data_IF_230126786312
#
_entry.id   IF_230126786312
#
_cell.length_a   1.000
_cell.length_b   1.000
_cell.length_c   1.000
_cell.angle_alpha   90.00
_cell.angle_beta   90.00
_cell.angle_gamma   90.00
#
_symmetry.space_group_name_H-M   'P 1'
#
loop_
_entity.id
_entity.type
_entity.pdbx_description
1 polymer ?
#
# COMPACT_ATOMS: atom_id res chain seq x y z
N UNK A 1 2.26 5.97 17.01
CA UNK A 1 2.11 5.46 15.74
C UNK A 1 2.96 5.68 14.33
N UNK A 2 3.50 4.68 13.85
CA UNK A 2 4.03 5.06 13.03
C UNK A 2 3.68 5.40 11.61
N UNK A 3 4.57 6.51 10.90
CA UNK A 3 4.11 7.01 9.51
C UNK A 3 4.66 6.28 8.50
N UNK A 4 3.97 4.93 8.51
CA UNK A 4 4.60 4.14 7.30
C UNK A 4 3.27 4.02 6.32
N UNK A 5 3.13 4.20 4.81
CA UNK A 5 2.20 3.37 4.06
C UNK A 5 2.21 2.06 4.47
N UNK A 6 0.93 1.32 4.18
CA UNK A 6 0.46 0.24 4.54
C UNK A 6 0.56 -0.96 3.19
N UNK A 7 0.40 0.03 1.58
CA UNK A 7 1.00 -0.60 0.22
C UNK A 7 2.74 -0.91 -0.28
N UNK A 8 2.80 0.59 0.32
CA UNK A 8 4.35 0.85 0.10
C UNK A 8 5.66 0.67 1.04
N UNK A 9 5.34 0.67 1.61
CA UNK A 9 6.03 0.66 3.38
C UNK A 9 6.92 2.16 3.40
N UNK A 10 6.67 3.03 2.69
CA UNK A 10 7.24 4.91 2.86
C UNK A 10 7.15 5.17 3.89
N UNK A 11 8.45 5.28 4.10
CA UNK A 11 8.31 6.00 5.88
C UNK A 11 9.00 7.42 6.32
N UNK A 12 8.78 8.10 6.93
CA UNK A 12 9.42 9.29 7.40
C UNK A 12 11.20 9.45 7.15
N UNK A 13 11.21 10.40 6.31
CA UNK A 13 13.23 10.53 6.17
C UNK A 13 13.48 11.49 7.25
N UNK A 14 14.72 11.48 7.83
CA UNK A 14 15.10 12.55 8.49
C UNK A 14 16.21 12.93 7.28
N UNK A 15 16.21 14.36 7.21
CA UNK A 15 17.64 15.57 6.62
C UNK A 15 17.78 16.63 6.97
N UNK A 16 18.48 17.57 6.45
CA UNK A 16 18.58 18.81 6.51
C UNK A 16 18.04 19.85 5.87
N UNK A 17 17.39 20.93 6.44
CA UNK A 17 17.31 21.93 5.48
C UNK A 17 18.38 22.63 5.87
N UNK A 18 19.00 23.45 4.33
CA UNK A 18 20.35 24.04 4.57
C UNK A 18 19.95 25.56 3.82
N UNK A 19 20.36 26.44 4.78
CA UNK A 19 20.63 27.65 4.16
C UNK A 19 21.29 27.78 3.13
N UNK A 20 21.76 29.61 2.62
CA UNK A 20 21.76 29.70 1.77
C UNK A 20 23.26 29.83 2.02
N UNK A 21 23.74 30.06 3.50
CA UNK A 21 24.96 30.10 4.34
C UNK A 21 25.58 28.38 4.40
N UNK A 22 24.67 27.38 4.23
CA UNK A 22 25.01 26.15 4.58
C UNK A 22 24.95 25.85 5.60
N UNK A 23 24.05 26.55 6.44
CA UNK A 23 23.55 26.35 7.76
C UNK A 23 22.57 24.83 7.82
N UNK A 24 23.23 23.83 8.58
CA UNK A 24 22.20 22.38 8.21
C UNK A 24 21.15 22.35 9.60
N UNK A 25 19.93 22.42 9.60
CA UNK A 25 19.14 22.51 10.80
C UNK A 25 17.79 20.72 10.39
N UNK A 26 17.85 19.92 11.53
CA UNK A 26 17.55 18.64 11.05
C UNK A 26 16.14 19.17 10.79
N UNK A 27 15.18 18.57 9.69
CA UNK A 27 14.11 18.41 9.33
C UNK A 27 13.30 16.88 9.12
N UNK A 28 12.52 16.84 9.34
CA UNK A 28 11.68 15.12 8.99
C UNK A 28 10.73 15.42 8.01
N UNK A 29 10.84 14.78 6.83
CA UNK A 29 10.00 14.60 5.42
C UNK A 29 9.41 13.73 5.55
N UNK A 30 7.85 13.99 5.88
CA UNK A 30 6.92 13.26 6.49
C UNK A 30 6.32 13.08 4.77
N UNK A 31 6.03 11.10 4.45
CA UNK A 31 4.84 10.97 3.62
C UNK A 31 3.12 11.41 3.68
N UNK A 32 2.46 12.04 2.77
CA UNK A 32 1.57 12.64 2.15
C UNK A 32 0.73 11.44 2.57
N UNK A 33 0.04 10.84 3.90
CA UNK A 33 -0.78 9.96 4.27
C UNK A 33 -2.06 10.40 4.30
N UNK A 34 -3.02 9.24 3.07
CA UNK A 34 -4.48 9.65 3.17
C UNK A 34 -4.91 8.16 3.65
N UNK A 35 -6.19 8.59 4.81
CA UNK A 35 -7.15 7.15 4.96
C UNK A 35 -7.98 7.62 3.73
N UNK A 36 -8.14 6.29 3.12
CA UNK A 36 -8.98 6.02 1.79
C UNK A 36 -9.49 4.59 1.71
N UNK A 37 -10.80 4.31 1.75
CA UNK A 37 -11.20 3.36 1.43
C UNK A 37 -11.52 2.74 0.15
N UNK A 38 -10.82 1.52 -0.13
CA UNK A 38 -10.52 0.74 -1.60
C UNK A 38 -11.59 -0.30 -1.69
N UNK A 39 -11.79 -0.54 -2.84
CA UNK A 39 -12.94 -1.74 -3.29
C UNK A 39 -11.99 -2.72 -3.65
N UNK A 40 -12.19 -4.34 -3.50
CA UNK A 40 -11.81 -5.65 -3.65
C UNK A 40 -12.75 -5.98 -4.48
N UNK A 41 -12.72 -6.10 -5.80
CA UNK A 41 -13.73 -7.22 -6.09
C UNK A 41 -13.15 -8.87 -5.90
N UNK A 42 -12.38 -9.64 -5.78
CA UNK A 42 -12.45 -10.67 -5.27
C UNK A 42 -13.10 -10.60 -4.12
N UNK A 43 -12.77 -9.96 -3.47
CA UNK A 43 -13.47 -10.59 -1.87
C UNK A 43 -14.82 -9.31 -1.67
N UNK A 44 -15.20 -8.89 -2.75
CA UNK A 44 -16.37 -7.92 -2.79
C UNK A 44 -16.47 -7.35 -1.47
N UNK A 45 -15.49 -6.93 -0.84
CA UNK A 45 -15.03 -5.77 0.82
C UNK A 45 -14.44 -4.61 0.35
N UNK A 46 -15.24 -4.02 1.18
CA UNK A 46 -14.33 -2.49 1.32
C UNK A 46 -13.29 -2.76 2.10
N UNK A 47 -12.34 -2.34 1.84
CA UNK A 47 -10.95 -2.46 3.19
C UNK A 47 -10.36 -1.26 3.33
N UNK A 48 -10.21 -0.85 4.56
CA UNK A 48 -10.16 0.89 5.12
C UNK A 48 -8.71 0.97 5.64
N UNK A 49 -7.59 1.60 4.16
CA UNK A 49 -6.24 1.28 4.66
C UNK A 49 -5.61 2.63 4.71
N UNK A 50 -4.35 2.87 5.53
CA UNK A 50 -3.42 4.31 5.34
C UNK A 50 -2.08 3.73 4.49
N UNK A 51 -2.52 5.51 3.10
CA UNK A 51 -2.12 5.05 1.65
C UNK A 51 -1.24 6.48 1.85
N UNK A 52 -0.09 6.42 1.16
CA UNK A 52 0.04 7.60 0.59
C UNK A 52 -0.16 8.07 -1.03
N UNK A 53 -0.65 9.22 -1.31
CA UNK A 53 -1.01 9.48 -2.54
C UNK A 53 -0.38 9.01 -3.81
N UNK A 54 1.16 8.93 -3.85
CA UNK A 54 1.86 8.00 -4.71
C UNK A 54 1.60 6.62 -5.06
N UNK A 55 0.63 6.20 -3.80
CA UNK A 55 0.71 4.19 -3.63
C UNK A 55 -0.81 4.32 -4.25
N UNK A 56 -1.80 5.10 -3.96
CA UNK A 56 -2.88 5.77 -4.86
C UNK A 56 -2.86 5.79 -6.48
N UNK A 57 -2.22 6.46 -6.99
CA UNK A 57 -1.85 6.41 -8.04
C UNK A 57 -1.51 5.37 -8.76
N UNK A 58 0.04 4.29 -8.42
CA UNK A 58 0.11 3.23 -8.67
C UNK A 58 -0.83 2.07 -8.14
N UNK A 59 -1.81 2.07 -7.64
CA UNK A 59 -3.05 1.30 -7.77
C UNK A 59 -3.77 1.41 -8.81
N UNK A 60 -4.31 2.71 -8.97
CA UNK A 60 -4.98 2.91 -10.13
C UNK A 60 -4.39 2.71 -11.54
N UNK A 61 -3.16 3.13 -11.52
CA UNK A 61 -2.13 2.47 -12.82
C UNK A 61 -2.60 0.90 -13.16
N UNK A 62 -2.28 0.47 -11.75
CA UNK A 62 -2.33 -1.43 -12.03
C UNK A 62 -3.68 -2.38 -12.31
N UNK A 63 -4.56 -0.86 -12.16
CA UNK A 63 -6.19 -1.59 -12.83
C UNK A 63 -7.07 -1.96 -11.29
N UNK A 64 -6.83 -1.23 -10.03
CA UNK A 64 -7.24 -1.50 -8.95
C UNK A 64 -6.62 -2.35 -7.44
N UNK A 65 -7.04 -2.79 -6.44
CA UNK A 65 -6.00 -3.05 -5.17
C UNK A 65 -5.71 -4.64 -5.79
N UNK A 66 -6.32 -5.44 -6.07
CA UNK A 66 -6.33 -6.75 -6.24
C UNK A 66 -5.36 -7.03 -6.99
N UNK A 67 -5.60 -6.56 -8.16
CA UNK A 67 -4.13 -6.47 -9.06
C UNK A 67 -2.69 -6.17 -8.55
N UNK A 68 -2.95 -5.00 -7.89
CA UNK A 68 -1.78 -4.53 -7.28
C UNK A 68 -1.23 -5.11 -5.84
N UNK A 69 -2.28 -6.13 -5.15
CA UNK A 69 -1.37 -6.76 -3.88
C UNK A 69 -1.23 -8.29 -4.73
N UNK A 70 -1.46 -8.47 -5.79
CA UNK A 70 -0.85 -9.71 -6.54
C UNK A 70 0.69 -9.49 -6.90
N UNK A 71 0.85 -8.87 -8.03
CA UNK A 71 2.37 -8.56 -7.96
C UNK A 71 2.88 -7.34 -7.17
N UNK A 72 2.43 -7.17 -5.88
CA UNK A 72 3.33 -6.24 -4.85
C UNK A 72 4.01 -7.64 -4.13
N UNK A 73 5.53 -7.17 -3.90
CA UNK A 73 6.12 -7.64 -3.05
C UNK A 73 5.66 -7.76 -1.80
N UNK A 74 5.82 -9.22 -0.76
CA UNK A 74 5.77 -8.96 0.57
C UNK A 74 6.41 -8.22 1.54
N UNK A 75 7.94 -7.78 1.05
CA UNK A 75 8.29 -6.91 2.07
C UNK A 75 8.33 -5.89 2.27
N UNK A 76 7.84 -4.88 1.53
CA UNK A 76 7.12 -3.94 0.84
C UNK A 76 5.78 -3.43 2.07
N UNK A 77 4.47 -4.90 2.33
CA UNK A 77 3.66 -4.70 2.28
C UNK A 77 3.50 -4.81 3.91
N UNK A 78 2.52 -3.99 4.54
CA UNK A 78 2.09 -4.03 6.13
C UNK A 78 1.61 -5.48 6.38
N UNK A 79 1.37 -6.11 7.85
CA UNK A 79 1.06 -7.19 8.18
C UNK A 79 -0.37 -7.09 7.55
N UNK A 80 -0.66 -6.42 8.09
CA UNK A 80 -2.55 -6.29 7.40
C UNK A 80 -2.60 -6.49 6.04
N UNK A 81 -1.86 -6.05 5.12
CA UNK A 81 -1.75 -6.12 3.43
C UNK A 81 -1.49 -7.42 3.28
N UNK A 82 -0.42 -8.02 3.65
CA UNK A 82 -0.10 -9.60 3.50
C UNK A 82 -1.32 -10.51 3.71
N UNK A 83 -1.75 -10.22 5.23
CA UNK A 83 -3.35 -10.89 5.02
C UNK A 83 -4.29 -11.02 4.18
N UNK A 84 -4.69 -9.82 3.59
CA UNK A 84 -5.12 -9.46 2.39
C UNK A 84 -4.99 -9.71 1.35
N UNK A 85 -3.45 -10.07 0.85
CA UNK A 85 -2.96 -10.64 0.14
C UNK A 85 -2.85 -12.17 -0.35
N UNK A 86 -3.00 -12.93 1.07
CA UNK A 86 -3.08 -14.32 0.81
C UNK A 86 -4.67 -14.42 1.33
N UNK A 87 -5.77 -14.02 1.54
CA UNK A 87 -7.18 -14.19 1.57
C UNK A 87 -7.25 -13.86 -0.03
N UNK A 88 -7.08 -13.31 -0.54
CA UNK A 88 -7.24 -12.88 -2.24
C UNK A 88 -6.92 -13.88 -2.73
N UNK A 89 -5.37 -14.32 -2.51
CA UNK A 89 -4.79 -15.44 -3.51
C UNK A 89 -5.45 -16.80 -3.04
N UNK A 90 -6.64 -17.19 -1.70
CA UNK A 90 -6.98 -18.51 -1.43
C UNK A 90 -8.18 -18.22 -2.48
N UNK A 91 -9.15 -17.02 -2.34
CA UNK A 91 -10.15 -17.02 -3.32
C UNK A 91 -10.32 -16.97 -4.97
N UNK A 92 -9.04 -16.73 -5.21
CA UNK A 92 -8.57 -16.81 -6.87
C UNK A 92 -8.17 -18.12 -6.69
N UNK A 93 -7.77 -18.91 -6.02
CA UNK A 93 -7.43 -20.36 -5.95
C UNK A 93 -8.69 -21.04 -5.77
N UNK A 94 -9.79 -20.80 -5.04
CA UNK A 94 -11.17 -21.60 -5.04
C UNK A 94 -11.96 -21.05 -6.39
N UNK A 95 -12.27 -20.00 -6.96
CA UNK A 95 -12.40 -19.82 -7.85
C UNK A 95 -11.96 -20.17 -9.51
N UNK A 96 -10.52 -20.64 -9.12
CA UNK A 96 -9.73 -21.15 -10.44
C UNK A 96 -10.30 -22.88 -10.55
N UNK A 97 -10.61 -23.46 -9.34
CA UNK A 97 -11.56 -24.48 -9.29
C UNK A 97 -13.21 -24.71 -10.21
N UNK A 98 -13.32 -24.52 -11.54
CA UNK A 98 -14.37 -24.62 -11.85
C UNK A 98 -14.86 -26.24 -11.48
N UNK A 99 -15.99 -26.67 -11.16
CA UNK A 99 -16.40 -27.40 -11.08
C UNK A 99 -16.49 -28.56 -12.26
N UNK A 100 -16.03 -29.77 -11.91
CA UNK A 100 -15.59 -30.58 -12.89
C UNK A 100 -17.07 -31.66 -12.98
N UNK A 101 -17.74 -31.08 -13.47
CA UNK A 101 -18.36 -31.69 -14.37
C UNK A 101 -18.08 -33.68 -14.97
#
# INVERSE_FOLDING_TARGET
MSRRCELTGKAVQVGHLVSHSNRKTKCRFLPNLCNVTLQSDALNRRVRLRVTAHALRSVEHRGGLDAFLIKAREIELSQTARLLKRDIEKKIAETATPAAA
#
